data_IF_003068089476
#
_entry.id   IF_003068089476
#
_cell.length_a   1.000
_cell.length_b   1.000
_cell.length_c   1.000
_cell.angle_alpha   90.00
_cell.angle_beta   90.00
_cell.angle_gamma   90.00
#
_symmetry.space_group_name_H-M   'P 1'
#
loop_
_entity.id
_entity.type
_entity.pdbx_description
1 polymer ?
#
# COMPACT_ATOMS: atom_id res chain seq x y z
N UNK A 1 3.41 9.44 11.78
CA UNK A 1 1.77 9.26 12.06
C UNK A 1 1.56 10.94 12.66
N UNK A 2 0.67 11.54 12.66
CA UNK A 2 0.18 12.23 13.73
C UNK A 2 0.32 12.24 15.23
N UNK A 3 0.53 12.85 16.14
CA UNK A 3 0.55 13.02 17.71
C UNK A 3 -0.66 12.69 18.12
N UNK A 4 -1.25 11.15 19.27
CA UNK A 4 -2.30 10.19 19.54
C UNK A 4 -2.97 9.63 17.97
N UNK A 5 -2.43 9.66 17.24
CA UNK A 5 -3.21 8.75 16.26
C UNK A 5 -2.88 7.28 16.57
N UNK A 6 -3.82 6.41 16.66
CA UNK A 6 -3.72 4.88 17.22
C UNK A 6 -4.09 3.97 15.60
N UNK A 7 -3.56 3.03 15.33
CA UNK A 7 -4.52 1.73 14.96
C UNK A 7 -6.24 1.85 15.29
N UNK A 8 -6.75 1.83 14.18
CA UNK A 8 -7.91 1.71 14.04
C UNK A 8 -8.56 0.50 13.16
N UNK A 9 -9.02 -0.28 13.88
CA UNK A 9 -9.75 -1.69 13.39
C UNK A 9 -11.01 -1.63 12.11
N UNK A 10 -11.11 0.22 12.34
CA UNK A 10 -12.67 -0.44 11.30
C UNK A 10 -11.92 0.56 9.93
N UNK A 11 -10.57 0.63 10.17
CA UNK A 11 -9.83 1.55 8.86
C UNK A 11 -10.76 1.49 7.33
N UNK A 12 -10.55 0.50 6.83
CA UNK A 12 -10.95 -0.52 6.08
C UNK A 12 -12.23 -1.67 6.12
N UNK A 13 -13.31 -1.13 7.49
CA UNK A 13 -14.04 -2.14 7.57
C UNK A 13 -15.28 -2.15 6.27
N UNK A 14 -15.19 -3.17 5.84
CA UNK A 14 -16.58 -3.31 3.99
C UNK A 14 -16.27 -3.54 2.83
N UNK A 15 -14.50 -3.12 3.06
CA UNK A 15 -14.36 -2.44 1.89
C UNK A 15 -13.38 -3.38 0.88
N UNK A 16 -13.49 -4.36 1.62
CA UNK A 16 -12.32 -5.86 1.53
C UNK A 16 -12.94 -6.40 -0.36
N UNK A 17 -13.87 -6.66 -0.82
CA UNK A 17 -14.75 -6.95 -1.45
C UNK A 17 -14.84 -5.97 -2.49
N UNK A 18 -14.41 -4.76 -2.43
CA UNK A 18 -14.58 -3.84 -3.47
C UNK A 18 -12.95 -3.21 -3.58
N UNK A 19 -12.16 -4.01 -3.15
CA UNK A 19 -10.66 -3.63 -3.15
C UNK A 19 -10.21 -3.83 -4.77
N UNK A 20 -10.50 -5.35 -4.63
CA UNK A 20 -9.43 -5.56 -6.04
C UNK A 20 -9.82 -5.21 -7.37
N UNK A 21 -11.49 -4.79 -7.66
CA UNK A 21 -12.05 -4.10 -8.48
C UNK A 21 -12.12 -2.89 -8.10
N UNK A 22 -11.48 -1.83 -7.38
CA UNK A 22 -11.56 -0.90 -7.00
C UNK A 22 -10.40 -0.13 -7.39
N UNK A 23 -9.41 -1.01 -6.98
CA UNK A 23 -7.80 -0.19 -7.35
C UNK A 23 -7.54 -0.46 -8.27
N UNK A 24 -6.56 0.69 -8.89
CA UNK A 24 -5.88 0.34 -10.25
C UNK A 24 -5.03 -0.09 -10.01
N UNK A 25 -4.36 -1.37 -10.57
CA UNK A 25 -3.09 -1.81 -10.75
C UNK A 25 -1.77 -1.26 -10.90
N UNK A 26 -0.88 -2.17 -10.12
CA UNK A 26 0.28 -0.90 -10.93
C UNK A 26 0.48 -1.28 -11.92
N UNK A 27 1.84 -0.09 -12.27
CA UNK A 27 2.51 -0.23 -13.36
C UNK A 27 2.65 -1.37 -14.09
N UNK A 28 2.55 -1.81 -15.63
CA UNK A 28 3.03 -2.77 -16.06
C UNK A 28 4.78 -3.38 -15.37
N UNK A 29 4.70 -4.04 -15.70
CA UNK A 29 6.28 -4.37 -15.41
C UNK A 29 6.56 -4.21 -13.55
N UNK A 30 6.06 -3.73 -12.95
CA UNK A 30 6.57 -3.10 -11.63
C UNK A 30 7.22 -4.49 -11.25
N UNK A 31 6.42 -5.90 -11.09
CA UNK A 31 6.97 -7.17 -10.19
C UNK A 31 8.40 -7.28 -10.40
N UNK A 32 8.72 -7.41 -12.03
CA UNK A 32 9.95 -7.51 -12.63
C UNK A 32 11.00 -6.53 -12.35
N UNK A 33 10.71 -5.73 -12.19
CA UNK A 33 11.50 -4.47 -11.65
C UNK A 33 11.91 -4.56 -10.58
N UNK A 34 10.95 -5.05 -10.09
CA UNK A 34 10.91 -4.83 -7.88
C UNK A 34 11.95 -6.51 -7.73
N UNK A 35 12.05 -7.53 -8.25
CA UNK A 35 12.75 -8.77 -8.52
C UNK A 35 14.19 -8.17 -8.83
N UNK A 36 14.49 -8.08 -9.97
CA UNK A 36 15.43 -7.66 -10.42
C UNK A 36 16.25 -6.45 -9.48
N UNK A 37 15.69 -5.69 -9.30
CA UNK A 37 16.02 -4.66 -7.90
C UNK A 37 16.59 -5.22 -6.63
N UNK A 38 15.81 -6.37 -6.17
CA UNK A 38 16.21 -7.28 -5.03
C UNK A 38 16.70 -8.83 -5.40
N UNK A 39 17.54 -8.44 -6.34
CA UNK A 39 17.96 -9.90 -6.83
C UNK A 39 17.35 -11.07 -6.42
N UNK A 40 15.81 -11.04 -7.21
CA UNK A 40 15.39 -12.66 -5.97
C UNK A 40 15.37 -13.55 -7.80
N UNK A 41 15.23 -15.04 -6.94
CA UNK A 41 15.83 -15.87 -8.29
C UNK A 41 15.40 -17.18 -7.95
N UNK A 42 13.52 -16.85 -7.59
CA UNK A 42 13.09 -17.83 -7.00
C UNK A 42 13.16 -18.65 -5.57
N UNK A 43 14.25 -18.23 -4.92
CA UNK A 43 14.74 -18.66 -3.30
C UNK A 43 14.32 -17.41 -2.63
N UNK A 44 14.39 -18.38 -1.11
CA UNK A 44 14.42 -17.33 0.09
C UNK A 44 12.90 -16.75 0.25
N UNK A 45 12.53 -15.89 0.74
CA UNK A 45 11.12 -15.41 1.61
C UNK A 45 11.16 -14.25 1.66
N UNK A 46 9.78 -13.46 0.73
CA UNK A 46 9.42 -12.46 1.08
C UNK A 46 8.19 -11.66 1.97
N UNK A 47 8.41 -11.15 2.93
CA UNK A 47 7.27 -10.22 3.70
C UNK A 47 6.61 -9.47 2.52
N UNK A 48 4.82 -9.27 2.75
CA UNK A 48 4.48 -8.23 2.37
C UNK A 48 3.45 -7.64 3.94
N UNK A 49 4.04 -6.47 4.62
CA UNK A 49 3.11 -5.65 5.56
C UNK A 49 2.10 -4.76 5.04
N UNK A 50 1.19 -5.33 5.88
CA UNK A 50 -0.50 -4.57 5.41
C UNK A 50 -0.72 -5.01 3.81
N UNK A 51 -0.97 -6.42 3.45
CA UNK A 51 -0.48 -6.77 2.35
C UNK A 51 -1.83 -6.63 1.58
N UNK A 52 -3.16 -6.12 2.40
CA UNK A 52 -4.68 -6.30 2.20
C UNK A 52 -5.09 -7.51 1.34
N UNK A 53 -5.53 -7.47 0.27
CA UNK A 53 -5.91 -8.63 -0.81
C UNK A 53 -5.00 -9.16 -1.62
N UNK A 54 -3.98 -8.97 -0.99
CA UNK A 54 -2.30 -9.55 -2.24
C UNK A 54 -2.23 -8.95 -3.20
N UNK A 55 -2.38 -7.60 -3.53
CA UNK A 55 -2.26 -7.70 -4.91
C UNK A 55 -0.49 -7.88 -5.06
N UNK A 56 0.38 -7.02 -4.43
CA UNK A 56 1.41 -6.69 -4.38
C UNK A 56 2.38 -8.45 -4.03
N UNK A 57 1.49 -9.24 -3.11
CA UNK A 57 2.35 -10.17 -2.86
C UNK A 57 2.22 -11.36 -3.94
N UNK A 58 1.02 -11.68 -4.40
CA UNK A 58 0.38 -12.16 -5.52
C UNK A 58 1.42 -12.46 -6.75
N UNK A 59 1.93 -11.14 -7.06
CA UNK A 59 2.87 -10.63 -7.96
C UNK A 59 3.87 -10.76 -7.83
N UNK A 60 4.54 -11.13 -6.76
CA UNK A 60 5.63 -11.29 -6.05
C UNK A 60 6.35 -12.91 -5.98
N UNK A 61 4.84 -13.47 -5.82
CA UNK A 61 5.32 -14.95 -5.63
C UNK A 61 5.91 -15.67 -6.14
N UNK A 62 5.92 -15.51 -7.94
CA UNK A 62 7.11 -16.27 -8.90
C UNK A 62 8.03 -15.86 -8.45
N UNK A 63 8.49 -15.06 -8.01
CA UNK A 63 10.01 -14.76 -7.95
C UNK A 63 10.60 -15.30 -6.28
N UNK A 64 9.84 -16.22 -5.39
CA UNK A 64 10.50 -16.42 -4.07
C UNK A 64 9.81 -17.87 -3.87
N UNK A 65 10.69 -18.06 -3.26
CA UNK A 65 10.21 -19.80 -2.54
C UNK A 65 8.93 -19.68 -1.43
N UNK A 66 8.41 -18.54 -0.78
CA UNK A 66 7.45 -18.08 0.35
C UNK A 66 7.52 -17.03 0.00
N UNK A 67 6.12 -16.65 0.08
CA UNK A 67 5.29 -15.32 0.09
C UNK A 67 4.51 -15.29 0.98
N UNK A 68 4.90 -13.68 2.43
CA UNK A 68 4.09 -14.01 3.56
C UNK A 68 3.83 -12.59 3.01
N UNK A 69 1.80 -13.19 3.43
CA UNK A 69 1.28 -11.90 3.68
C UNK A 69 0.98 -11.57 5.24
N UNK A 70 1.08 -10.40 5.65
CA UNK A 70 0.29 -10.10 7.16
C UNK A 70 -0.50 -9.08 6.65
N UNK A 71 -1.24 -8.69 7.35
CA UNK A 71 -2.98 -7.77 7.28
C UNK A 71 -3.25 -8.63 8.86
N UNK A 72 -3.87 -7.17 9.59
CA UNK A 72 -4.66 -7.35 10.63
C UNK A 72 -6.72 -7.12 10.36
N UNK A 73 -6.17 -6.99 8.94
CA UNK A 73 -8.25 -7.41 8.21
C UNK A 73 -8.21 -8.60 7.61
N UNK A 74 -9.16 -9.14 8.45
CA UNK A 74 -9.42 -11.14 8.28
C UNK A 74 -10.30 -11.10 7.12
N UNK A 75 -11.02 -9.56 6.45
CA UNK A 75 -12.02 -10.07 5.56
C UNK A 75 -10.77 -9.58 4.18
N UNK A 76 -10.10 -8.76 4.31
CA UNK A 76 -8.67 -8.46 3.41
C UNK A 76 -7.99 -9.78 2.99
N UNK A 77 -7.61 -10.41 4.01
CA UNK A 77 -7.03 -11.73 3.97
C UNK A 77 -7.68 -12.98 3.27
N UNK A 78 -9.04 -13.15 3.14
CA UNK A 78 -9.92 -13.41 2.99
C UNK A 78 -10.26 -13.39 1.38
N UNK A 79 -10.22 -12.13 0.98
CA UNK A 79 -10.04 -12.14 -0.59
C UNK A 79 -8.74 -12.49 -0.74
N UNK A 80 -7.52 -11.98 -0.07
CA UNK A 80 -6.32 -12.67 -0.54
C UNK A 80 -5.83 -14.13 -0.83
N UNK A 81 -6.82 -14.60 0.04
CA UNK A 81 -6.62 -15.78 -0.13
C UNK A 81 -7.59 -17.10 -1.19
N UNK A 82 -9.10 -15.99 -1.42
CA UNK A 82 -9.09 -16.19 -3.30
C UNK A 82 -9.00 -15.98 -4.14
N UNK A 83 -8.20 -14.82 -4.19
CA UNK A 83 -7.30 -14.19 -5.21
C UNK A 83 -6.21 -15.11 -5.49
N UNK A 84 -5.85 -15.44 -4.69
CA UNK A 84 -4.45 -16.89 -4.88
C UNK A 84 -4.76 -17.86 -5.72
N UNK A 85 -5.97 -18.65 -5.43
CA UNK A 85 -6.76 -19.30 -5.64
C UNK A 85 -6.83 -19.52 -7.20
N UNK A 86 -7.66 -18.29 -7.31
CA UNK A 86 -8.12 -17.79 -8.57
C UNK A 86 -6.70 -17.99 -9.73
N UNK A 87 -5.68 -17.46 -8.85
CA UNK A 87 -4.33 -17.47 -9.80
C UNK A 87 -3.55 -18.86 -10.05
N UNK A 88 -3.82 -19.32 -9.39
CA UNK A 88 -3.41 -21.04 -9.17
C UNK A 88 -1.88 -20.57 -8.01
N UNK A 89 -1.54 -19.56 -7.01
CA UNK A 89 -0.77 -19.49 -6.68
C UNK A 89 -0.29 -20.39 -4.97
N UNK A 90 0.38 -20.98 -4.70
CA UNK A 90 0.56 -21.94 -4.15
C UNK A 90 1.35 -21.91 -2.84
N UNK A 91 2.30 -20.71 -3.18
CA UNK A 91 3.32 -20.52 -2.20
C UNK A 91 3.58 -19.44 -1.18
N UNK A 92 1.67 -18.64 -1.51
CA UNK A 92 1.56 -17.66 -0.70
C UNK A 92 1.15 -17.90 1.00
N UNK A 93 1.42 -17.72 1.82
CA UNK A 93 0.96 -17.63 3.06
C UNK A 93 0.20 -16.69 3.90
N UNK A 94 -0.81 -16.63 4.51
CA UNK A 94 -1.72 -15.48 5.06
C UNK A 94 -1.57 -15.14 6.39
N UNK A 95 -1.12 -14.34 7.13
CA UNK A 95 -1.24 -14.14 8.90
C UNK A 95 -1.90 -12.90 9.06
N UNK A 96 -2.71 -13.25 10.18
CA UNK A 96 -3.34 -11.99 11.02
C UNK A 96 -3.03 -11.55 12.10
N UNK A 97 -2.20 -10.60 11.72
CA UNK A 97 -1.08 -9.72 12.53
C UNK A 97 -1.17 -8.74 12.45
N UNK A 98 -1.00 -8.11 13.47
CA UNK A 98 -0.57 -5.79 12.88
C UNK A 98 0.90 -5.79 12.57
N UNK A 99 1.20 -4.96 11.90
CA UNK A 99 2.68 -4.55 11.88
C UNK A 99 3.55 -4.34 13.21
N UNK A 100 2.96 -3.73 14.09
CA UNK A 100 3.36 -3.76 15.30
C UNK A 100 3.61 -4.82 16.33
N UNK A 101 2.76 -5.49 16.43
CA UNK A 101 2.90 -7.12 16.58
C UNK A 101 4.05 -8.34 16.19
N UNK A 102 4.45 -7.51 14.99
CA UNK A 102 6.19 -8.42 13.98
C UNK A 102 6.94 -8.28 14.92
N UNK A 103 8.07 -9.36 15.14
CA UNK A 103 8.20 -10.63 14.24
C UNK A 103 7.39 -12.03 14.26
N UNK A 104 6.25 -11.57 15.04
CA UNK A 104 4.76 -12.62 15.59
C UNK A 104 5.26 -14.46 15.05
N UNK A 105 6.92 -14.79 15.25
CA UNK A 105 7.66 -15.75 14.77
C UNK A 105 7.87 -16.49 13.26
N UNK A 106 7.18 -15.40 12.75
CA UNK A 106 7.57 -15.47 11.52
C UNK A 106 9.12 -16.00 10.59
N UNK A 107 9.94 -15.73 11.28
CA UNK A 107 11.24 -16.39 10.97
C UNK A 107 11.88 -15.44 10.18
N UNK A 108 13.14 -15.30 9.36
CA UNK A 108 13.88 -14.34 8.30
C UNK A 108 13.09 -14.46 6.61
N UNK A 109 13.69 -13.19 6.20
CA UNK A 109 13.08 -12.66 4.85
C UNK A 109 13.91 -11.75 4.08
N UNK A 110 14.25 -12.57 2.73
CA UNK A 110 14.85 -11.60 1.72
C UNK A 110 14.61 -10.28 1.69
N UNK A 111 13.21 -9.63 1.70
CA UNK A 111 12.75 -8.65 1.60
C UNK A 111 11.33 -8.22 2.35
N UNK A 112 11.25 -7.55 2.94
CA UNK A 112 10.05 -6.51 3.69
C UNK A 112 9.49 -5.91 2.78
N UNK A 113 7.80 -5.72 2.01
CA UNK A 113 7.50 -4.82 1.20
C UNK A 113 6.04 -4.42 2.12
N UNK A 114 6.33 -3.02 1.91
CA UNK A 114 4.72 -2.56 2.00
C UNK A 114 4.05 -1.30 1.13
N UNK A 115 3.55 -1.97 0.44
CA UNK A 115 2.74 -1.51 -0.45
C UNK A 115 1.47 -0.46 0.23
N UNK A 116 2.01 0.31 -0.19
CA UNK A 116 0.33 2.06 0.32
C UNK A 116 0.26 1.30 1.59
N UNK A 117 0.82 1.14 2.76
CA UNK A 117 0.89 0.33 3.88
C UNK A 117 1.41 1.01 5.38
N UNK A 118 3.25 1.29 5.06
CA UNK A 118 3.67 1.35 5.82
C UNK A 118 3.46 2.97 6.63
N UNK A 119 3.10 4.03 6.13
CA UNK A 119 2.27 5.57 6.68
C UNK A 119 1.34 4.73 7.60
N UNK A 120 0.57 3.86 7.42
CA UNK A 120 -0.26 3.05 8.78
C UNK A 120 0.50 3.00 10.00
N UNK A 121 1.69 2.52 9.71
CA UNK A 121 1.86 2.13 10.95
C UNK A 121 2.60 2.87 12.08
N UNK A 122 3.29 2.47 13.25
CA UNK A 122 4.25 2.97 14.53
C UNK A 122 5.44 2.27 13.58
N UNK A 123 6.00 3.66 12.35
CA UNK A 123 7.49 3.30 11.57
C UNK A 123 8.34 3.22 11.79
N UNK A 124 8.97 3.85 13.25
CA UNK A 124 9.75 3.37 14.16
C UNK A 124 10.13 1.94 14.95
N UNK A 125 8.99 1.43 15.38
CA UNK A 125 8.98 0.53 15.88
C UNK A 125 8.72 -0.64 14.94
N UNK A 126 7.85 -0.75 13.40
CA UNK A 126 8.01 -1.48 12.69
C UNK A 126 9.16 -1.39 12.04
N UNK A 127 9.63 -0.18 11.51
CA UNK A 127 10.84 -0.39 11.11
C UNK A 127 12.13 -1.46 12.01
N UNK A 128 12.26 -1.30 13.04
CA UNK A 128 13.26 -2.00 14.23
C UNK A 128 12.90 -3.53 13.70
N UNK A 129 11.26 -4.06 14.36
CA UNK A 129 10.88 -5.67 13.92
C UNK A 129 11.30 -5.87 12.87
N UNK A 130 11.19 -5.37 11.81
CA UNK A 130 11.46 -5.86 10.41
C UNK A 130 13.38 -5.85 10.30
N UNK A 131 13.89 -4.79 10.84
CA UNK A 131 15.12 -5.03 10.55
C UNK A 131 15.81 -5.84 11.15
N UNK A 132 14.89 -6.69 12.36
CA UNK A 132 15.49 -7.97 13.01
C UNK A 132 15.13 -9.09 12.14
N UNK A 133 14.51 -9.16 11.64
CA UNK A 133 13.33 -10.29 10.46
C UNK A 133 14.35 -10.27 9.36
N UNK A 134 15.02 -9.25 8.53
CA UNK A 134 15.78 -9.29 7.72
C UNK A 134 16.95 -10.02 7.61
N UNK A 135 17.37 -10.71 6.78
CA UNK A 135 18.63 -11.69 6.58
C UNK A 135 19.49 -10.48 6.35
N UNK A 136 20.96 -10.80 6.14
CA UNK A 136 21.98 -9.89 5.66
C UNK A 136 22.07 -9.54 4.40
N UNK A 137 22.06 -8.09 4.13
CA UNK A 137 21.61 -7.81 2.84
C UNK A 137 20.13 -7.95 2.30
N UNK A 138 19.51 -8.21 2.99
CA UNK A 138 17.98 -8.08 2.87
C UNK A 138 17.39 -6.64 2.66
N UNK A 139 16.12 -6.33 2.46
CA UNK A 139 15.86 -5.32 2.03
C UNK A 139 14.30 -4.89 2.49
N UNK A 140 14.54 -3.66 3.48
CA UNK A 140 13.07 -3.10 3.23
C UNK A 140 12.85 -2.53 1.67
N UNK A 141 11.23 -2.42 1.46
CA UNK A 141 10.65 -1.46 0.09
C UNK A 141 9.70 -0.94 0.44
N UNK A 142 9.46 -0.20 0.19
CA UNK A 142 7.90 0.66 -0.14
C UNK A 142 7.97 0.88 -1.53
N UNK A 143 6.62 0.34 -1.56
CA UNK A 143 5.80 0.61 -2.98
C UNK A 143 4.64 1.96 -3.36
N UNK A 144 4.47 2.77 -4.28
CA UNK A 144 3.45 3.69 -3.92
C UNK A 144 3.20 3.86 -5.56
N UNK A 145 2.31 5.20 -5.63
CA UNK A 145 2.08 5.85 -6.97
C UNK A 145 3.09 6.45 -6.52
N UNK A 146 3.94 6.98 -7.82
CA UNK A 146 4.58 8.40 -8.02
C UNK A 146 4.23 9.53 -7.16
N UNK A 147 4.46 9.87 -6.81
CA UNK A 147 3.82 11.81 -6.47
C UNK A 147 4.89 12.88 -6.67
N UNK A 148 4.34 13.56 -7.15
CA UNK A 148 5.01 14.57 -7.00
C UNK A 148 5.69 15.54 -5.76
N UNK A 149 6.11 16.68 -5.68
CA UNK A 149 6.64 17.63 -4.57
C UNK A 149 5.65 18.30 -3.49
N UNK A 150 4.64 17.80 -3.66
CA UNK A 150 3.24 18.03 -3.17
C UNK A 150 3.02 16.75 -2.04
N UNK A 151 3.53 15.63 -2.52
CA UNK A 151 3.11 14.79 -2.09
C UNK A 151 1.40 13.85 -2.37
N UNK A 152 0.96 14.66 -3.81
CA UNK A 152 0.37 14.16 -4.63
C UNK A 152 0.59 13.08 -5.96
N UNK A 153 0.09 12.22 -6.07
CA UNK A 153 0.39 11.44 -7.06
C UNK A 153 0.40 12.06 -8.71
N UNK A 154 1.25 11.54 -8.69
CA UNK A 154 1.97 12.43 -10.30
C UNK A 154 0.77 11.68 -11.47
N UNK A 155 -0.35 12.67 -12.06
CA UNK A 155 -1.18 12.19 -12.83
C UNK A 155 -0.72 11.69 -14.20
N UNK A 156 -0.55 10.81 -15.17
CA UNK A 156 0.13 9.82 -16.00
C UNK A 156 -0.43 11.06 -17.16
N UNK A 157 -0.08 11.17 -18.29
CA UNK A 157 -0.09 11.65 -20.02
C UNK A 157 -1.78 10.80 -20.19
N UNK A 158 -2.38 11.79 -20.02
CA UNK A 158 -3.84 11.30 -20.64
C UNK A 158 -3.31 11.27 -22.10
N UNK A 159 -4.06 9.85 -23.13
CA UNK A 159 -4.39 10.29 -24.55
C UNK A 159 -4.77 11.18 -25.15
N UNK A 160 -4.30 11.40 -26.40
CA UNK A 160 -5.21 12.35 -26.98
C UNK A 160 -6.57 12.20 -27.44
N UNK A 161 -6.97 11.27 -27.15
CA UNK A 161 -8.26 11.33 -27.61
C UNK A 161 -8.88 9.90 -26.87
N UNK A 162 -9.04 10.31 -25.31
CA UNK A 162 -9.47 8.61 -24.70
C UNK A 162 -11.09 8.96 -25.38
N UNK A 163 -11.15 7.06 -25.64
CA UNK A 163 -12.20 6.81 -25.80
C UNK A 163 -13.66 6.90 -25.12
N UNK A 164 -13.46 7.02 -23.48
CA UNK A 164 -14.48 7.62 -22.58
C UNK A 164 -14.08 8.93 -22.12
N UNK A 165 -14.94 9.45 -21.00
CA UNK A 165 -14.36 10.73 -20.24
C UNK A 165 -13.96 9.87 -18.92
N UNK A 166 -12.63 10.59 -18.50
CA UNK A 166 -12.21 10.60 -17.33
C UNK A 166 -13.63 10.27 -15.84
N UNK A 167 -13.46 9.35 -14.88
CA UNK A 167 -14.54 9.33 -13.50
C UNK A 167 -14.12 11.27 -13.42
N UNK A 168 -15.59 11.52 -12.60
CA UNK A 168 -15.85 12.62 -12.18
C UNK A 168 -15.31 13.01 -11.13
N UNK A 169 -14.23 12.72 -10.58
CA UNK A 169 -13.21 13.04 -9.37
C UNK A 169 -13.53 14.09 -8.43
N UNK A 170 -14.07 15.48 -8.66
CA UNK A 170 -14.25 16.77 -8.09
C UNK A 170 -15.64 16.05 -7.79
N UNK A 171 -16.61 16.04 -8.52
CA UNK A 171 -17.98 15.71 -8.32
C UNK A 171 -18.04 14.36 -7.21
N UNK A 172 -17.42 13.27 -7.61
CA UNK A 172 -17.07 12.70 -6.12
C UNK A 172 -16.78 12.90 -5.24
N UNK A 173 -15.66 13.50 -4.83
CA UNK A 173 -14.86 14.12 -3.96
C UNK A 173 -16.07 15.14 -2.80
N UNK A 174 -16.86 16.07 -4.03
CA UNK A 174 -17.87 16.87 -3.23
C UNK A 174 -18.96 16.15 -2.46
N UNK A 175 -19.22 14.88 -3.52
CA UNK A 175 -20.35 13.97 -2.88
C UNK A 175 -19.63 13.13 -1.23
N UNK A 176 -18.87 12.90 -1.71
CA UNK A 176 -18.13 12.17 -0.02
C UNK A 176 -18.42 12.67 1.02
N UNK A 177 -17.69 14.81 0.46
CA UNK A 177 -17.75 15.63 2.09
C UNK A 177 -19.12 16.08 2.09
N UNK A 178 -19.80 16.04 1.21
CA UNK A 178 -21.63 16.01 1.68
C UNK A 178 -22.34 14.70 2.39
N UNK A 179 -21.55 13.72 2.41
CA UNK A 179 -22.60 12.64 3.66
C UNK A 179 -20.96 12.51 4.62
N UNK A 180 -20.11 12.59 4.40
CA UNK A 180 -19.19 12.14 6.07
C UNK A 180 -18.46 13.60 6.32
N UNK A 181 -18.85 14.61 5.94
CA UNK A 181 -18.24 16.01 6.32
C UNK A 181 -17.16 16.32 5.75
N UNK A 182 -16.28 17.41 5.64
CA UNK A 182 -15.20 18.57 5.24
C UNK A 182 -14.19 17.53 5.29
N UNK A 183 -13.48 16.93 6.39
CA UNK A 183 -12.68 16.58 7.25
C UNK A 183 -12.56 15.06 6.87
N UNK A 184 -11.60 14.53 6.26
CA UNK A 184 -10.96 13.44 5.39
C UNK A 184 -10.98 12.26 6.65
N UNK A 185 -12.22 11.40 6.65
CA UNK A 185 -12.08 10.30 7.74
C UNK A 185 -11.41 9.15 7.55
N UNK A 186 -10.49 8.67 8.57
CA UNK A 186 -9.63 7.30 8.62
C UNK A 186 -10.13 6.35 9.53
N UNK A 187 -11.31 5.68 9.40
CA UNK A 187 -11.79 4.60 10.55
C UNK A 187 -12.61 5.57 11.37
N UNK A 188 -12.16 5.30 12.73
CA UNK A 188 -13.65 6.13 13.34
C UNK A 188 -12.70 8.20 13.62
N UNK A 189 -11.43 8.22 13.21
CA UNK A 189 -10.95 9.27 13.37
C UNK A 189 -10.86 10.22 12.00
N UNK A 190 -10.18 11.28 12.10
CA UNK A 190 -9.76 12.06 10.75
C UNK A 190 -8.46 11.62 10.44
N UNK A 191 -7.93 12.08 9.26
CA UNK A 191 -6.50 12.12 9.21
C UNK A 191 -6.33 13.43 7.84
N UNK A 192 -5.41 13.82 8.46
CA UNK A 192 -5.20 15.42 7.69
C UNK A 192 -4.46 14.41 6.42
N UNK A 193 -4.51 15.33 5.07
CA UNK A 193 -3.94 14.95 3.93
C UNK A 193 -2.10 14.82 3.93
N UNK A 194 -1.98 13.25 3.41
CA UNK A 194 -0.27 13.37 3.42
C UNK A 194 -0.07 12.52 4.26
N UNK A 195 0.82 11.56 4.39
CA UNK A 195 1.75 11.22 5.27
C UNK A 195 3.57 12.52 5.47
N UNK A 196 3.17 12.64 6.08
CA UNK A 196 4.79 13.40 6.16
C UNK A 196 5.65 12.58 5.89
N UNK A 197 6.54 12.70 4.82
CA UNK A 197 7.92 11.38 4.02
C UNK A 197 8.75 11.62 5.48
N UNK A 198 9.97 11.44 5.26
CA UNK A 198 11.21 10.68 6.13
C UNK A 198 11.20 9.67 5.91
N UNK A 199 10.98 8.83 5.22
CA UNK A 199 10.80 7.28 5.36
C UNK A 199 12.54 7.05 5.63
N UNK A 200 13.43 7.77 4.93
CA UNK A 200 14.92 7.73 5.18
C UNK A 200 15.08 8.00 6.60
N UNK A 201 14.95 8.74 7.24
CA UNK A 201 15.32 9.31 8.78
C UNK A 201 14.25 8.10 9.87
N UNK A 202 13.49 7.27 9.37
CA UNK A 202 13.30 6.36 9.89
C UNK A 202 14.01 5.09 10.20
N UNK A 203 14.10 5.13 8.95
CA UNK A 203 14.92 3.82 8.17
C UNK A 203 16.54 3.79 8.75
N UNK A 204 16.65 4.95 8.43
CA UNK A 204 18.33 5.22 8.96
C UNK A 204 18.50 4.96 10.57
N UNK A 205 17.40 5.15 11.36
CA UNK A 205 17.72 5.21 12.63
C UNK A 205 17.10 3.91 13.07
N UNK A 206 16.60 2.79 12.23
CA UNK A 206 16.39 1.14 12.54
C UNK A 206 17.85 0.71 12.23
N UNK A 207 18.35 1.23 11.45
CA UNK A 207 20.29 0.49 10.75
C UNK A 207 20.28 0.54 9.14
N UNK A 208 19.29 0.58 8.20
CA UNK A 208 18.99 0.30 6.95
C UNK A 208 19.90 1.68 6.54
N UNK A 209 20.76 0.93 5.11
CA UNK A 209 21.92 1.79 5.03
C UNK A 209 21.30 2.40 3.26
N UNK A 210 21.57 3.61 2.64
CA UNK A 210 21.33 4.08 1.40
C UNK A 210 19.84 3.46 0.69
N UNK A 211 18.95 4.47 -0.19
CA UNK A 211 18.34 3.67 -0.57
C UNK A 211 18.47 3.94 -2.12
N UNK A 212 17.96 2.85 -2.72
CA UNK A 212 17.61 2.77 -4.41
C UNK A 212 16.27 3.32 -4.86
N UNK A 213 15.95 3.98 -5.81
CA UNK A 213 14.64 4.56 -6.22
C UNK A 213 14.85 4.06 -7.40
N UNK A 214 13.72 3.21 -8.04
CA UNK A 214 12.94 2.91 -9.47
C UNK A 214 11.91 3.48 -9.65
N UNK A 215 11.49 4.29 -10.74
CA UNK A 215 9.92 4.25 -11.42
C UNK A 215 10.01 3.39 -12.40
N UNK A 216 8.68 3.05 -12.09
CA UNK A 216 8.30 2.07 -13.29
C UNK A 216 7.25 2.85 -14.17
N UNK A 217 7.21 3.22 -15.75
CA UNK A 217 6.57 4.05 -15.82
C UNK A 217 4.94 3.73 -16.00
N UNK A 218 3.90 4.70 -15.83
CA UNK A 218 2.98 4.40 -15.88
C UNK A 218 2.14 5.06 -17.58
N UNK A 219 0.78 5.11 -17.24
CA UNK A 219 -0.26 5.71 -19.04
C UNK A 219 -0.39 4.38 -19.51
N UNK A 220 -0.23 3.49 -19.08
CA UNK A 220 -0.90 1.99 -19.77
C UNK A 220 -2.61 2.79 -19.63
N UNK A 221 -3.76 2.79 -20.66
CA UNK A 221 -5.03 3.25 -20.85
C UNK A 221 -5.69 2.37 -20.39
N UNK A 222 -6.64 2.29 -19.24
CA UNK A 222 -7.86 1.30 -18.82
C UNK A 222 -8.66 1.74 -19.03
N UNK A 223 -9.80 0.92 -19.38
CA UNK A 223 -11.42 1.65 -19.34
C UNK A 223 -12.07 0.35 -18.33
N UNK A 224 -13.00 1.54 -17.65
CA UNK A 224 -13.74 1.41 -16.31
C UNK A 224 -14.69 1.18 -16.30
N UNK A 225 -15.11 0.59 -15.31
CA UNK A 225 -17.18 0.88 -15.77
C UNK A 225 -17.50 1.70 -14.27
N UNK A 226 -18.98 1.71 -14.45
CA UNK A 226 -19.35 2.60 -13.45
C UNK A 226 -19.33 1.83 -11.97
N UNK A 227 -19.57 0.30 -11.88
CA UNK A 227 -19.40 -0.30 -10.91
C UNK A 227 -17.70 -0.27 -10.39
N UNK A 228 -16.78 0.21 -11.01
CA UNK A 228 -15.15 -0.13 -10.77
C UNK A 228 -14.84 1.52 -10.31
N UNK A 229 -16.01 1.94 -10.28
CA UNK A 229 -15.51 3.27 -10.23
C UNK A 229 -16.44 3.46 -8.52
N UNK A 230 -17.50 2.93 -8.57
CA UNK A 230 -18.35 2.68 -7.01
C UNK A 230 -16.93 1.95 -6.55
N UNK A 231 -16.83 0.64 -6.72
CA UNK A 231 -15.47 0.20 -5.87
C UNK A 231 -14.50 0.52 -5.26
N UNK A 232 -13.40 1.69 -6.33
CA UNK A 232 -12.62 2.36 -6.24
C UNK A 232 -12.85 3.58 -5.17
N UNK A 233 -14.54 4.05 -5.10
CA UNK A 233 -15.10 4.90 -3.96
C UNK A 233 -15.12 3.61 -2.29
N UNK A 234 -15.72 2.86 -2.28
CA UNK A 234 -15.74 2.14 -1.36
C UNK A 234 -14.53 1.46 -0.89
N UNK A 235 -13.39 1.28 -1.95
CA UNK A 235 -12.16 0.70 -1.57
C UNK A 235 -11.17 1.47 -0.25
N UNK A 236 -11.45 2.80 -0.58
CA UNK A 236 -10.95 3.98 0.13
C UNK A 236 -11.43 3.84 1.80
N UNK A 237 -10.22 4.33 2.12
CA UNK A 237 -10.33 4.18 4.26
C UNK A 237 -11.41 5.51 4.42
N UNK A 238 -10.88 6.40 3.29
CA UNK A 238 -11.91 7.72 3.92
C UNK A 238 -13.50 7.65 3.41
N UNK A 239 -14.27 6.26 2.97
CA UNK A 239 -15.31 6.56 2.36
C UNK A 239 -15.44 5.03 2.01
N UNK A 240 -14.89 4.26 3.27
CA UNK A 240 -15.62 2.86 3.50
C UNK A 240 -16.90 2.23 3.81
N UNK A 241 -17.61 1.21 3.22
CA UNK A 241 -18.89 1.69 3.45
C UNK A 241 -19.44 1.45 4.52
N UNK A 242 -19.21 1.27 5.84
CA UNK A 242 -19.64 1.49 7.18
C UNK A 242 -19.47 2.85 7.60
N UNK A 243 -18.55 3.79 7.05
CA UNK A 243 -18.65 5.33 7.19
C UNK A 243 -19.85 6.09 7.11
N UNK A 244 -21.26 5.31 6.31
CA UNK A 244 -22.16 6.37 5.64
C UNK A 244 -23.41 5.14 6.48
N UNK A 245 -23.00 4.36 7.38
CA UNK A 245 -24.13 3.50 8.08
C UNK A 245 -25.28 3.40 7.32
N UNK A 246 -26.69 3.71 7.73
CA UNK A 246 -28.28 3.93 7.09
C UNK A 246 -28.12 4.53 6.08
N UNK A 247 -27.49 5.45 5.45
CA UNK A 247 -27.31 6.12 4.42
C UNK A 247 -26.16 5.30 2.95
N UNK A 248 -25.74 4.47 3.35
CA UNK A 248 -24.59 4.04 2.45
C UNK A 248 -25.73 3.54 1.10
N UNK A 249 -26.26 3.09 1.06
CA UNK A 249 -27.67 3.21 -0.24
C UNK A 249 -28.18 4.10 -1.08
N UNK A 250 -28.39 5.07 -0.29
CA UNK A 250 -28.40 6.29 -0.84
C UNK A 250 -27.50 6.87 -1.07
N UNK A 251 -26.24 7.26 -0.95
CA UNK A 251 -24.77 7.47 -1.02
C UNK A 251 -24.51 6.54 -2.49
N UNK A 252 -24.87 5.67 -2.57
CA UNK A 252 -24.38 4.44 -3.91
C UNK A 252 -25.02 4.89 -4.88
N UNK A 253 -26.75 5.26 -4.59
CA UNK A 253 -27.62 6.11 -5.71
C UNK A 253 -27.07 7.35 -5.99
N UNK A 254 -26.94 7.96 -4.99
CA UNK A 254 -26.37 9.63 -5.84
C UNK A 254 -25.00 9.32 -6.75
N UNK A 255 -24.35 8.87 -6.13
CA UNK A 255 -22.85 8.12 -6.77
C UNK A 255 -23.03 7.52 -8.31
N UNK A 256 -23.98 6.99 -8.34
CA UNK A 256 -24.16 6.36 -9.28
C UNK A 256 -25.15 7.35 -10.23
N UNK A 257 -25.65 8.11 -9.76
CA UNK A 257 -26.22 9.60 -10.58
C UNK A 257 -25.67 10.27 -11.33
N UNK A 258 -24.28 10.92 -10.12
CA UNK A 258 -23.18 12.06 -10.78
C UNK A 258 -22.59 10.75 -11.74
N UNK A 259 -22.29 9.44 -11.81
CA UNK A 259 -21.41 8.71 -12.97
C UNK A 259 -22.14 8.77 -14.00
N UNK A 260 -23.26 8.35 -14.34
CA UNK A 260 -24.39 8.43 -15.08
C UNK A 260 -24.67 9.86 -16.04
N UNK A 261 -24.12 11.27 -15.17
CA UNK A 261 -24.49 12.16 -15.94
C UNK A 261 -23.16 12.33 -16.52
N UNK A 262 -21.70 11.66 -16.00
CA UNK A 262 -20.60 12.35 -16.50
C UNK A 262 -20.49 11.14 -17.63
N UNK A 263 -20.62 9.81 -17.28
CA UNK A 263 -21.17 8.79 -18.79
C UNK A 263 -22.10 8.14 -18.85
N UNK A 264 -23.11 8.50 -19.65
CA UNK A 264 -24.78 8.07 -19.62
C UNK A 264 -23.96 6.49 -20.19
N UNK A 265 -23.37 6.45 -20.69
CA UNK A 265 -22.73 4.72 -21.23
C UNK A 265 -21.89 4.08 -19.82
N UNK A 266 -21.75 4.47 -18.75
CA UNK A 266 -21.31 3.64 -17.78
C UNK A 266 -19.71 3.61 -18.06
N UNK A 267 -18.80 4.20 -18.83
CA UNK A 267 -17.60 3.70 -19.16
C UNK A 267 -16.90 5.47 -19.09
N UNK A 268 -16.07 4.46 -18.34
CA UNK A 268 -14.75 6.10 -18.45
C UNK A 268 -13.88 5.07 -18.74
N UNK A 269 -12.37 6.09 -19.02
CA UNK A 269 -10.90 6.23 -19.17
C UNK A 269 -10.47 6.77 -18.16
N UNK A 270 -9.10 5.82 -17.76
CA UNK A 270 -8.11 6.15 -16.49
C UNK A 270 -6.94 5.70 -17.50
N UNK A 271 -6.14 6.54 -16.47
CA UNK A 271 -4.21 6.10 -17.27
C UNK A 271 -3.97 5.44 -15.89
N UNK A 272 -2.89 4.15 -15.70
CA UNK A 272 -2.35 3.84 -14.65
C UNK A 272 -1.18 4.81 -14.37
N UNK A 273 -0.84 5.15 -12.82
CA UNK A 273 -0.02 5.80 -12.41
C UNK A 273 1.49 5.25 -12.51
N UNK A 274 2.76 6.02 -12.60
CA UNK A 274 3.58 5.39 -12.10
C UNK A 274 3.74 4.80 -11.24
N UNK A 275 4.77 3.71 -11.38
CA UNK A 275 5.15 2.99 -9.75
C UNK A 275 5.97 3.47 -9.50
N UNK A 276 6.37 3.80 -8.12
CA UNK A 276 7.47 4.05 -7.20
C UNK A 276 7.88 3.05 -6.37
N UNK A 277 9.09 2.20 -6.73
CA UNK A 277 9.69 1.51 -5.75
C UNK A 277 10.71 2.01 -4.93
N UNK A 278 11.01 2.02 -3.80
CA UNK A 278 12.26 2.58 -3.36
C UNK A 278 12.99 1.37 -1.88
N UNK A 279 13.85 1.51 -2.13
CA UNK A 279 14.46 0.39 -0.98
C UNK A 279 15.92 0.34 -0.32
N UNK A 280 15.35 0.09 0.93
CA UNK A 280 16.73 0.21 1.63
C UNK A 280 17.30 -1.52 2.00
N UNK A 281 18.82 -1.51 2.07
CA UNK A 281 19.43 -3.01 2.39
C UNK A 281 19.85 -2.41 4.20
N UNK A 282 19.66 -3.68 4.52
CA UNK A 282 20.13 -4.19 5.51
C UNK A 282 21.89 -4.42 5.55
N UNK A 283 22.32 -4.46 6.28
CA UNK A 283 24.13 -4.14 6.06
C UNK A 283 24.46 -6.01 6.20
N UNK A 284 25.25 -6.13 4.88
CA UNK A 284 25.42 -7.91 4.66
C UNK A 284 26.30 -7.85 5.69
N UNK A 285 27.60 -7.43 6.08
CA UNK A 285 28.36 -7.53 7.18
C UNK A 285 27.44 -6.99 8.70
N UNK A 286 27.26 -7.60 9.87
CA UNK A 286 26.98 -7.04 10.80
C UNK A 286 27.83 -5.62 11.28
N UNK A 287 27.41 -4.47 11.33
CA UNK A 287 28.03 -3.47 11.66
C UNK A 287 27.68 -3.32 13.12
N UNK A 288 29.31 -3.55 13.94
CA UNK A 288 29.26 -3.59 15.34
C UNK A 288 28.40 -2.38 15.56
N UNK A 289 27.93 -2.31 16.65
CA UNK A 289 26.67 -1.48 17.10
C UNK A 289 27.77 -0.36 17.52
N UNK A 290 27.38 0.66 17.66
CA UNK A 290 28.50 2.46 17.55
C UNK A 290 28.85 1.73 19.58
N UNK A 291 29.67 2.13 19.97
CA UNK A 291 30.74 2.03 21.29
C UNK A 291 29.39 3.05 22.14
N UNK A 292 28.53 2.74 23.22
CA UNK A 292 28.09 3.38 24.15
C UNK A 292 28.33 4.51 24.45
N UNK A 293 28.49 5.79 24.58
CA UNK A 293 28.85 6.66 25.00
C UNK A 293 29.16 7.21 26.51
N UNK A 294 30.20 6.38 26.40
CA UNK A 294 30.65 6.66 28.10
C UNK A 294 31.92 5.20 28.52
N UNK A 295 33.06 5.43 28.19
CA UNK A 295 34.44 5.14 28.95
C UNK A 295 35.62 5.92 28.18
N UNK A 296 35.41 6.96 29.03
CA UNK A 296 36.65 7.93 28.69
C UNK A 296 37.20 7.00 30.25
N UNK A 297 38.60 6.36 29.55
CA UNK A 297 39.59 6.09 30.27
C UNK A 297 40.35 7.68 31.25
N UNK A 298 40.76 7.10 32.79
CA UNK A 298 41.23 8.93 33.23
C UNK A 298 42.34 9.15 32.31
N UNK A 299 42.93 9.91 31.93
CA UNK A 299 44.16 10.19 31.92
C UNK A 299 45.47 10.54 32.64
N UNK A 300 46.55 9.95 32.98
CA UNK A 300 47.48 10.24 33.35
C UNK A 300 47.90 11.52 33.84
#
# INVERSE_FOLDING_TARGET
>A
MPEGWQWDSTLFRGSAAFYERGRLPYAPGFAGTLAAALGLDGRGRLLDVGCGPGTVLLAMAPFVAEAVGVDPDADMLAEARRAAERRGVANARWVAVRAEDLPAGLGGFRAAVFAQSFHWTDRDRVAEAVFGMLEPGGAFVVVSDLKDGSGESVPPPRPPSPAHPAPPGAEIHALVRRYLGPVRRAGRGTLPKGTPGREDLVLARAGFEASARHVVPGGAVVERTADDIVAWVFSRSSAAPHLFEDRLSQFERDLRAVLRQASPGGLFTECLPATEIRTWRKPAHGAAAPPAPGDRAPRP
#
